data_IF_531670087979
#
_entry.id   IF_531670087979
#
_cell.length_a   1.000
_cell.length_b   1.000
_cell.length_c   1.000
_cell.angle_alpha   90.00
_cell.angle_beta   90.00
_cell.angle_gamma   90.00
#
_symmetry.space_group_name_H-M   'P 1'
#
loop_
_entity.id
_entity.type
_entity.pdbx_description
1 polymer ?
#
# COMPACT_ATOMS: atom_id res chain seq x y z
N UNK A 1 -17.23 9.93 1.58
CA UNK A 1 -17.69 8.28 2.56
C UNK A 1 -17.15 8.62 3.14
N UNK A 2 -17.00 8.37 4.62
CA UNK A 2 -15.97 7.93 5.48
C UNK A 2 -15.03 7.39 5.15
N UNK A 3 -13.90 7.22 5.08
CA UNK A 3 -12.89 6.06 4.54
C UNK A 3 -12.88 6.02 3.56
N UNK A 4 -13.10 6.90 2.47
CA UNK A 4 -13.06 6.51 1.03
C UNK A 4 -11.62 6.48 0.37
N UNK A 5 -10.83 5.34 0.69
CA UNK A 5 -9.70 5.13 -0.24
C UNK A 5 -9.78 5.15 -1.36
N UNK A 6 -10.90 5.27 -1.89
CA UNK A 6 -11.35 5.49 -3.75
C UNK A 6 -10.40 6.53 -4.19
N UNK A 7 -10.39 7.43 -3.18
CA UNK A 7 -9.91 9.06 -3.58
C UNK A 7 -8.56 9.08 -3.74
N UNK A 8 -7.51 8.19 -2.77
CA UNK A 8 -6.37 8.15 -2.73
C UNK A 8 -5.45 8.86 -4.46
N UNK A 9 -4.64 9.50 -3.93
CA UNK A 9 -4.03 9.90 -5.39
C UNK A 9 -2.47 9.30 -5.40
N UNK A 10 -2.06 8.50 -4.29
CA UNK A 10 -1.03 7.49 -4.04
C UNK A 10 -1.37 6.55 -3.08
N UNK A 11 -0.61 5.02 -3.26
CA UNK A 11 -0.38 4.35 -2.56
C UNK A 11 0.73 3.58 -1.93
N UNK A 12 0.98 3.62 -0.95
CA UNK A 12 2.56 3.27 -0.68
C UNK A 12 2.05 1.67 0.31
N UNK A 13 2.97 1.10 0.00
CA UNK A 13 3.36 -0.25 0.64
C UNK A 13 4.60 0.12 1.54
N UNK A 14 4.41 -0.43 2.88
CA UNK A 14 5.86 -0.50 3.74
C UNK A 14 6.04 -1.77 3.46
N UNK A 15 7.31 -2.03 3.07
CA UNK A 15 7.81 -3.71 1.93
C UNK A 15 8.23 -3.79 3.77
N UNK A 16 8.44 -5.33 4.39
CA UNK A 16 9.12 -6.20 5.03
C UNK A 16 8.02 -6.28 6.46
N UNK A 17 8.04 -6.00 7.65
CA UNK A 17 7.24 -6.52 8.61
C UNK A 17 6.67 -5.01 9.28
N UNK A 18 6.00 -4.43 9.56
CA UNK A 18 5.37 -3.80 10.34
C UNK A 18 4.79 -3.88 11.56
N UNK A 19 5.36 -3.57 13.11
CA UNK A 19 4.85 -3.75 14.58
C UNK A 19 3.31 -3.26 14.13
N UNK A 20 2.26 -4.28 14.13
CA UNK A 20 1.08 -4.27 14.00
C UNK A 20 0.31 -3.50 15.55
N UNK A 21 1.31 -3.52 16.22
CA UNK A 21 0.91 -3.16 17.87
C UNK A 21 0.58 -1.17 17.58
N UNK A 22 1.09 -0.94 16.35
CA UNK A 22 0.97 0.66 16.27
C UNK A 22 -0.34 0.71 16.06
N UNK A 23 -0.51 2.11 16.21
CA UNK A 23 -2.28 3.20 16.03
C UNK A 23 -1.46 4.10 15.03
N UNK A 24 -2.61 4.88 14.95
CA UNK A 24 -2.39 6.26 13.92
C UNK A 24 -0.95 6.61 14.49
N UNK A 25 -0.93 7.11 15.31
CA UNK A 25 -0.01 8.45 16.02
C UNK A 25 1.17 7.61 15.39
N UNK A 26 1.55 6.09 16.20
CA UNK A 26 2.51 5.10 15.88
C UNK A 26 3.02 5.22 13.72
N UNK A 27 2.18 4.44 13.66
CA UNK A 27 2.21 4.29 11.93
C UNK A 27 2.42 5.68 10.95
N UNK A 28 1.83 7.24 11.64
CA UNK A 28 1.81 8.06 11.07
C UNK A 28 3.15 8.45 11.46
N UNK A 29 4.01 8.69 12.67
CA UNK A 29 5.43 8.86 12.67
C UNK A 29 6.47 7.58 12.19
N UNK A 30 5.80 6.65 11.77
CA UNK A 30 6.79 5.62 10.67
C UNK A 30 6.67 6.45 9.50
N UNK A 31 5.43 6.56 9.03
CA UNK A 31 5.53 7.25 7.11
C UNK A 31 6.23 8.65 7.46
N UNK A 32 6.30 9.35 8.67
CA UNK A 32 7.48 10.75 8.60
C UNK A 32 8.75 10.31 8.72
N UNK A 33 9.16 9.24 9.82
CA UNK A 33 10.37 9.48 10.47
C UNK A 33 11.33 7.90 9.62
N UNK A 34 10.85 7.20 8.82
CA UNK A 34 11.81 6.00 8.48
C UNK A 34 11.39 6.36 7.09
N UNK A 35 10.08 6.59 6.22
CA UNK A 35 10.45 7.14 5.12
C UNK A 35 10.34 8.09 4.46
N UNK A 36 10.52 8.92 5.30
CA UNK A 36 10.49 11.07 4.41
C UNK A 36 9.07 11.12 3.38
N UNK A 37 7.86 10.67 4.04
CA UNK A 37 7.13 10.83 3.24
C UNK A 37 6.14 12.02 4.25
N UNK A 38 5.05 12.41 4.64
CA UNK A 38 4.09 13.05 4.85
C UNK A 38 2.96 12.35 4.96
N UNK A 39 2.82 12.31 5.97
CA UNK A 39 1.56 11.41 5.95
C UNK A 39 -0.03 12.06 6.38
N UNK A 40 -0.18 13.05 6.07
CA UNK A 40 -1.00 14.22 6.04
C UNK A 40 -1.10 14.71 4.33
N UNK A 41 -0.76 13.71 3.84
CA UNK A 41 -0.58 13.72 2.21
C UNK A 41 -2.04 12.97 1.76
N UNK A 42 -2.51 12.96 0.92
CA UNK A 42 -3.46 12.43 0.24
C UNK A 42 -3.32 11.17 -0.34
N UNK A 43 -3.12 10.49 0.39
CA UNK A 43 -2.23 9.03 0.31
C UNK A 43 -2.78 8.05 0.93
N UNK A 44 -2.63 6.62 0.60
CA UNK A 44 -2.75 5.59 1.51
C UNK A 44 -1.43 4.75 1.95
N UNK A 45 -1.04 4.30 2.99
CA UNK A 45 0.01 3.98 3.31
C UNK A 45 -0.43 2.13 4.04
N UNK A 46 0.59 1.40 3.60
CA UNK A 46 -0.25 0.12 3.67
C UNK A 46 0.84 -0.53 4.82
N UNK A 47 0.19 -1.37 5.61
CA UNK A 47 1.01 -1.93 6.13
C UNK A 47 0.61 -3.25 7.01
N UNK A 48 2.16 -4.26 6.67
CA UNK A 48 1.56 -5.71 6.98
C UNK A 48 2.86 -5.98 8.58
N UNK A 49 1.99 -7.04 9.31
CA UNK A 49 3.28 -7.93 10.31
C UNK A 49 3.63 -9.52 9.79
N UNK A 50 4.35 -9.78 10.46
CA UNK A 50 4.97 -11.28 10.03
C UNK A 50 3.84 -11.76 9.69
N UNK A 51 2.42 -12.25 10.36
CA UNK A 51 1.74 -13.31 10.04
C UNK A 51 1.14 -13.13 8.29
N UNK A 52 1.21 -12.16 7.52
CA UNK A 52 0.46 -11.97 5.94
C UNK A 52 -1.00 -11.84 6.01
N UNK A 53 -1.62 -12.57 7.19
CA UNK A 53 -2.91 -12.61 7.12
C UNK A 53 -4.01 -11.37 7.47
N UNK A 54 -2.77 -10.32 7.62
CA UNK A 54 -3.78 -8.68 8.26
C UNK A 54 -2.85 -7.90 7.40
N UNK A 55 -3.76 -6.85 7.13
CA UNK A 55 -3.16 -5.50 7.00
C UNK A 55 -3.81 -3.62 7.85
N UNK A 56 -2.93 -3.00 7.90
CA UNK A 56 -3.26 -1.93 8.27
C UNK A 56 -2.99 -1.03 6.84
N UNK A 57 -4.35 -0.06 6.66
CA UNK A 57 -4.22 1.07 5.88
C UNK A 57 -4.02 2.06 6.65
N UNK A 58 -3.76 3.08 6.72
CA UNK A 58 -3.77 4.45 7.11
C UNK A 58 -3.89 5.63 6.26
N UNK A 59 -4.99 6.44 6.41
CA UNK A 59 -5.49 7.30 5.28
C UNK A 59 -5.62 8.33 5.86
N UNK A 60 -5.22 9.91 5.18
CA UNK A 60 -5.39 11.41 5.44
C UNK A 60 -6.88 11.71 5.05
N UNK A 61 -7.88 11.65 5.40
CA UNK A 61 -8.81 12.03 4.67
C UNK A 61 -9.32 14.01 4.40
N UNK A 62 -8.25 14.75 5.06
CA UNK A 62 -8.41 16.36 4.96
C UNK A 62 -8.53 16.95 6.42
N UNK A 63 -9.42 16.48 7.16
CA UNK A 63 -9.75 16.44 8.27
C UNK A 63 -9.70 15.39 10.03
N UNK A 64 -8.95 14.42 9.62
CA UNK A 64 -8.22 13.27 10.59
C UNK A 64 -7.74 12.39 9.55
N UNK A 65 -7.35 11.40 10.56
CA UNK A 65 -6.53 9.89 10.01
C UNK A 65 -7.66 8.62 10.08
N UNK A 66 -7.91 7.87 9.29
CA UNK A 66 -8.64 6.83 9.30
C UNK A 66 -7.79 5.76 9.03
N UNK A 67 -8.37 4.72 9.85
CA UNK A 67 -7.01 3.49 9.99
C UNK A 67 -8.00 2.31 9.54
N UNK A 68 -7.76 1.61 8.04
CA UNK A 68 -8.89 0.48 8.29
C UNK A 68 -7.82 -0.69 8.65
N UNK A 69 -8.56 -1.63 9.00
CA UNK A 69 -7.90 -2.88 9.46
C UNK A 69 -8.56 -3.99 8.55
N UNK A 70 -7.57 -4.65 7.63
CA UNK A 70 -8.45 -6.32 6.95
C UNK A 70 -7.61 -6.92 7.64
N UNK A 71 -8.49 -8.09 8.04
CA UNK A 71 -7.74 -10.00 8.26
C UNK A 71 -8.22 -10.89 7.13
N UNK A 72 -7.64 -11.43 6.65
CA UNK A 72 -7.93 -12.06 5.64
C UNK A 72 -8.57 -13.54 6.36
N UNK A 73 -9.70 -14.42 6.51
CA UNK A 73 -9.85 -15.47 7.54
C UNK A 73 -9.62 -16.84 6.34
N UNK A 74 -8.87 -16.72 4.98
CA UNK A 74 -8.01 -18.07 4.75
C UNK A 74 -6.87 -16.66 3.43
N UNK A 75 -6.24 -18.11 3.52
CA UNK A 75 -4.88 -17.12 2.36
C UNK A 75 -3.82 -16.21 3.40
N UNK A 76 -3.21 -16.15 2.21
CA UNK A 76 -2.14 -14.02 3.15
C UNK A 76 -1.76 -13.78 1.77
N UNK A 77 -1.54 -12.43 2.36
CA UNK A 77 -1.03 -11.26 1.36
C UNK A 77 0.62 -11.61 0.83
N UNK A 78 0.56 -11.24 -0.45
CA UNK A 78 2.25 -11.80 -0.80
C UNK A 78 2.93 -10.39 -0.90
N UNK A 79 3.34 -10.22 0.86
CA UNK A 79 3.32 -8.60 0.91
C UNK A 79 4.96 -8.89 0.60
N UNK A 80 6.13 -7.97 -0.38
CA UNK A 80 6.92 -7.28 -0.64
C UNK A 80 8.06 -7.47 0.87
N UNK A 81 9.46 -8.21 0.22
CA UNK A 81 9.78 -8.54 1.76
C UNK A 81 11.39 -7.48 2.57
N UNK A 82 11.36 -6.40 1.59
CA UNK A 82 12.55 -5.52 1.94
C UNK A 82 12.08 -4.67 2.64
N UNK A 83 13.30 -5.44 4.52
CA UNK A 83 12.84 -3.99 5.39
C UNK A 83 12.92 -2.61 5.85
N UNK A 84 13.44 -1.99 4.68
CA UNK A 84 13.67 -0.79 4.95
C UNK A 84 13.47 0.07 3.60
N UNK A 85 12.30 -0.66 2.78
CA UNK A 85 11.70 0.13 1.74
C UNK A 85 10.23 0.58 1.91
N UNK A 86 10.19 1.95 2.00
CA UNK A 86 8.75 2.14 1.02
C UNK A 86 8.98 2.17 -0.56
N UNK A 87 7.56 1.52 -1.24
CA UNK A 87 7.19 1.18 -2.55
C UNK A 87 5.33 1.60 -2.95
N UNK A 88 5.85 2.75 -3.77
CA UNK A 88 4.67 3.01 -4.52
C UNK A 88 4.58 2.68 -5.20
N UNK A 89 2.91 2.09 -5.28
CA UNK A 89 2.33 1.12 -6.38
C UNK A 89 0.78 1.69 -6.81
N UNK A 90 0.91 1.08 -8.12
CA UNK A 90 -0.46 1.70 -8.87
C UNK A 90 -1.47 1.19 -8.28
N UNK A 91 -2.67 1.15 -8.86
CA UNK A 91 -4.04 0.64 -8.45
C UNK A 91 -4.25 -0.46 -8.63
N UNK A 92 -3.37 -1.09 -10.13
CA UNK A 92 -3.48 -2.32 -10.59
C UNK A 92 -2.55 -3.08 -9.01
N UNK A 93 -1.30 -2.84 -9.21
CA UNK A 93 -0.33 -3.51 -8.38
C UNK A 93 -1.42 -3.66 -6.57
N UNK A 94 -2.12 -2.53 -6.43
CA UNK A 94 -2.59 -2.72 -5.03
C UNK A 94 -3.95 -3.62 -5.35
N UNK A 95 -4.22 -3.57 -6.33
CA UNK A 95 -5.72 -4.63 -6.55
C UNK A 95 -5.07 -5.95 -6.56
N UNK A 96 -4.02 -6.27 -7.19
CA UNK A 96 -3.46 -7.58 -7.27
C UNK A 96 -2.93 -8.01 -5.62
N UNK A 97 -2.50 -7.22 -4.75
CA UNK A 97 -2.06 -7.51 -3.29
C UNK A 97 -3.60 -7.97 -2.95
N UNK A 98 -4.46 -6.64 -3.06
CA UNK A 98 -5.97 -7.23 -2.31
C UNK A 98 -6.22 -8.64 -2.66
N UNK A 99 -6.57 -9.17 -3.87
CA UNK A 99 -6.56 -10.69 -4.38
C UNK A 99 -6.07 -11.48 -3.91
N UNK A 100 -4.23 -11.46 -2.91
CA UNK A 100 -3.68 -11.99 -2.57
C UNK A 100 -2.36 -12.57 -3.77
N UNK A 101 -2.77 -11.86 -4.98
CA UNK A 101 -1.41 -12.04 -5.89
C UNK A 101 -0.05 -11.27 -5.44
N UNK A 102 0.91 -11.11 -6.05
CA UNK A 102 2.16 -10.70 -6.13
C UNK A 102 1.81 -9.12 -6.37
N UNK A 103 2.57 -8.31 -6.27
CA UNK A 103 2.88 -6.91 -6.79
C UNK A 103 3.43 -6.76 -7.84
N UNK A 104 4.32 -7.61 -7.38
CA UNK A 104 5.65 -7.89 -8.67
C UNK A 104 4.97 -9.43 -9.90
N UNK A 105 4.57 -8.50 -10.79
CA UNK A 105 4.02 -9.88 -11.95
C UNK A 105 4.94 -9.32 -13.38
N UNK A 106 5.96 -10.43 -13.56
CA UNK A 106 6.89 -9.78 -14.70
C UNK A 106 5.86 -10.65 -15.72
N UNK A 107 5.19 -11.44 -15.72
CA UNK A 107 4.27 -12.42 -16.64
C UNK A 107 3.40 -11.22 -17.32
N UNK A 108 2.66 -9.89 -16.27
CA UNK A 108 1.49 -9.38 -16.50
C UNK A 108 1.69 -9.01 -18.02
N UNK A 109 0.33 -8.50 -18.54
CA UNK A 109 0.39 -8.30 -20.37
C UNK A 109 0.34 -6.89 -19.54
N UNK A 110 1.55 -6.10 -20.36
CA UNK A 110 1.98 -4.55 -20.48
C UNK A 110 1.20 -3.98 -21.36
N UNK A 111 0.69 -2.87 -21.30
CA UNK A 111 -0.06 -2.08 -22.34
C UNK A 111 1.62 -1.51 -22.93
N UNK A 112 1.73 -1.53 -24.46
CA UNK A 112 2.24 -0.94 -24.55
C UNK A 112 1.80 1.04 -24.78
N UNK A 113 3.26 1.98 -24.83
CA UNK A 113 2.95 2.94 -24.71
C UNK A 113 3.00 3.41 -26.31
N UNK A 114 2.04 4.11 -26.83
CA UNK A 114 1.79 4.21 -27.92
C UNK A 114 2.65 5.11 -29.15
N UNK A 115 3.25 6.16 -28.16
CA UNK A 115 4.69 6.60 -28.88
C UNK A 115 5.45 4.98 -29.03
N UNK A 116 5.61 4.47 -28.55
CA UNK A 116 6.28 3.11 -29.00
C UNK A 116 6.12 2.10 -30.35
N UNK A 117 4.58 2.21 -30.68
CA UNK A 117 4.29 2.00 -32.28
C UNK A 117 4.17 3.05 -33.39
N UNK A 118 4.38 4.27 -33.07
CA UNK A 118 4.52 4.68 -34.66
C UNK A 118 6.24 4.94 -34.77
N UNK A 119 7.42 3.91 -34.42
CA UNK A 119 8.42 3.43 -34.82
C UNK A 119 8.77 2.12 -36.23
N UNK A 120 7.44 1.41 -36.00
CA UNK A 120 6.90 0.97 -37.20
C UNK A 120 6.32 1.34 -38.69
#
# INVERSE_FOLDING_TARGET
>A
MFGDISKAEKIYIACGYTDMRKSINGLAALVQQNFQLNPFQNSLFLFCGHRHDRLKALYWEGDGFVLLYKRLETGKFKWPRNAEAVRSVTVQEFRWLMEGLSIDQPRAVKKLNTEQCFSL
#
